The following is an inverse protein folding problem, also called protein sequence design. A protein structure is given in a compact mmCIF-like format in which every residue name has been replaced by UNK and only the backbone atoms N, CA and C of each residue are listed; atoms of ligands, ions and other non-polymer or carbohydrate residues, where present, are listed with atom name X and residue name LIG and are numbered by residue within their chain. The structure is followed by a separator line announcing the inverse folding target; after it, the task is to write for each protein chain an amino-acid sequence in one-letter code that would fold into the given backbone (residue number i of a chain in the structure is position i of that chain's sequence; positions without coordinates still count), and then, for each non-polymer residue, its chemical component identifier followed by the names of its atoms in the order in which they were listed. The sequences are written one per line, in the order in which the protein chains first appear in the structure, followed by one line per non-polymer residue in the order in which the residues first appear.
data_IF_293872200507
#
_entry.id   IF_293872200507
#
_cell.length_a   1.000
_cell.length_b   1.000
_cell.length_c   1.000
_cell.angle_alpha   90.00
_cell.angle_beta   90.00
_cell.angle_gamma   90.00
#
_symmetry.space_group_name_H-M   'P 1'
#
loop_
_entity.id
_entity.type
_entity.pdbx_description
1 polymer ?
#
# COMPACT_ATOMS: atom_id res chain seq x y z
N UNK A 1 -19.37 19.55 -2.71
CA UNK A 1 -19.46 18.63 -1.47
C UNK A 1 -19.52 17.43 -2.56
N UNK A 2 -18.77 16.50 -2.83
CA UNK A 2 -18.52 15.53 -3.33
C UNK A 2 -19.85 14.33 -2.92
N UNK A 3 -20.38 14.41 -3.95
CA UNK A 3 -21.56 13.32 -4.31
C UNK A 3 -20.47 12.08 -4.88
N UNK A 4 -20.57 11.12 -3.57
CA UNK A 4 -19.79 9.86 -4.24
C UNK A 4 -21.07 8.97 -3.91
N UNK A 5 -20.91 8.33 -4.58
CA UNK A 5 -22.17 7.35 -4.54
C UNK A 5 -22.58 6.49 -3.42
N UNK A 6 -23.32 6.04 -2.53
CA UNK A 6 -22.48 5.14 -0.84
C UNK A 6 -22.38 4.08 -1.06
N UNK A 7 -22.67 3.61 -2.66
CA UNK A 7 -22.30 1.92 -2.83
C UNK A 7 -20.91 2.23 -3.42
N UNK A 8 -20.36 3.03 -3.72
CA UNK A 8 -18.72 3.49 -3.79
C UNK A 8 -18.04 3.51 -2.58
N UNK A 9 -18.45 4.03 -1.56
CA UNK A 9 -17.86 4.62 -0.37
C UNK A 9 -17.97 2.88 1.01
N UNK A 10 -19.21 2.31 0.27
CA UNK A 10 -19.36 0.93 1.15
C UNK A 10 -18.64 -0.17 0.74
N UNK A 11 -18.20 0.24 -0.63
CA UNK A 11 -17.51 -0.97 -1.25
C UNK A 11 -16.30 -1.32 -0.74
N UNK A 12 -15.79 -2.44 0.25
CA UNK A 12 -14.47 -2.93 1.00
C UNK A 12 -13.79 -3.92 -0.14
N UNK A 13 -13.87 -3.76 -1.17
CA UNK A 13 -13.34 -4.24 -2.58
C UNK A 13 -12.23 -4.36 -2.36
N UNK A 14 -11.05 -5.48 -2.18
CA UNK A 14 -9.93 -5.23 -2.35
C UNK A 14 -9.59 -5.07 -3.78
N UNK A 15 -8.99 -4.23 -4.67
CA UNK A 15 -8.49 -4.02 -6.25
C UNK A 15 -6.99 -4.51 -6.07
N UNK A 16 -6.39 -5.26 -6.22
CA UNK A 16 -5.04 -5.11 -6.45
C UNK A 16 -4.75 -4.55 -7.65
N UNK A 17 -3.39 -3.50 -7.33
CA UNK A 17 -3.08 -2.75 -8.56
C UNK A 17 -1.69 -3.09 -9.35
N UNK A 18 -0.77 -3.97 -8.24
CA UNK A 18 0.55 -4.20 -8.22
C UNK A 18 0.90 -4.96 -7.12
N UNK A 19 1.60 -6.62 -7.39
CA UNK A 19 1.97 -6.81 -6.76
C UNK A 19 3.38 -7.43 -7.01
N UNK A 20 4.36 -7.26 -6.01
CA UNK A 20 5.60 -7.85 -6.29
C UNK A 20 6.31 -8.48 -4.25
N UNK A 21 6.39 -10.07 -4.75
CA UNK A 21 6.31 -10.22 -3.72
C UNK A 21 7.40 -10.22 -2.90
N UNK A 22 7.78 -9.76 -0.87
CA UNK A 22 6.31 -9.78 -0.31
C UNK A 22 4.93 -8.98 -0.35
N UNK A 23 5.20 -7.67 -1.47
CA UNK A 23 4.66 -6.69 -1.01
C UNK A 23 3.24 -6.99 -2.43
N UNK A 24 2.48 -6.13 -1.55
CA UNK A 24 1.02 -6.01 -2.85
C UNK A 24 0.30 -4.21 -2.60
N UNK A 25 0.07 -4.00 -3.90
CA UNK A 25 -0.39 -2.56 -3.78
C UNK A 25 -1.95 -2.40 -3.92
N UNK A 26 -2.64 -2.09 -3.19
CA UNK A 26 -4.07 -2.35 -3.47
C UNK A 26 -4.89 -1.12 -2.96
N UNK A 27 -6.23 -1.02 -3.92
CA UNK A 27 -7.31 0.00 -3.40
C UNK A 27 -8.00 -0.90 -2.97
N UNK A 28 -8.71 -0.17 -1.72
CA UNK A 28 -9.76 -0.55 -1.02
C UNK A 28 -10.96 0.27 -0.85
N UNK A 29 -11.57 0.83 -1.98
CA UNK A 29 -12.96 1.55 -1.96
C UNK A 29 -12.09 2.62 -1.91
N UNK A 30 -12.81 3.82 -1.18
CA UNK A 30 -12.63 4.91 -0.87
C UNK A 30 -12.92 5.46 0.62
N UNK A 31 -12.08 6.43 0.79
CA UNK A 31 -12.14 7.28 2.48
C UNK A 31 -13.46 8.04 2.70
N UNK A 32 -14.23 7.67 3.28
CA UNK A 32 -15.49 8.29 3.51
C UNK A 32 -15.03 10.00 4.10
N UNK A 33 -14.05 10.45 4.95
CA UNK A 33 -13.89 11.39 5.30
C UNK A 33 -13.42 12.35 3.93
N UNK A 34 -12.61 12.35 3.08
CA UNK A 34 -12.40 13.17 1.71
C UNK A 34 -12.56 12.82 1.15
N UNK A 35 -13.37 11.36 0.70
CA UNK A 35 -13.57 10.79 -0.92
C UNK A 35 -12.71 10.25 -1.53
N UNK A 36 -11.57 10.44 -1.13
CA UNK A 36 -10.30 9.87 -1.95
C UNK A 36 -10.26 7.91 -2.14
N UNK A 37 -9.63 7.83 -2.77
CA UNK A 37 -9.50 6.33 -3.33
C UNK A 37 -8.56 5.72 -1.92
N UNK A 38 -9.05 4.62 -0.84
CA UNK A 38 -8.23 3.98 0.18
C UNK A 38 -7.00 3.52 -0.52
N UNK A 39 -5.91 3.83 -0.50
CA UNK A 39 -4.76 3.10 -1.13
C UNK A 39 -3.89 2.01 0.17
N UNK A 40 -3.39 0.78 -0.24
CA UNK A 40 -2.86 0.83 1.21
C UNK A 40 -1.60 -0.24 0.76
N UNK A 41 -0.35 -0.56 1.23
CA UNK A 41 0.65 -1.32 1.41
C UNK A 41 -0.08 -2.72 1.98
N UNK A 42 0.45 -3.92 1.62
CA UNK A 42 -0.03 -5.02 2.09
C UNK A 42 1.62 -6.03 2.06
N UNK A 43 1.62 -6.53 3.20
CA UNK A 43 2.72 -7.68 2.84
C UNK A 43 2.01 -9.20 3.54
N UNK A 44 2.82 -9.94 2.48
CA UNK A 44 2.44 -11.31 2.93
C UNK A 44 3.20 -11.92 3.43
N UNK A 45 1.96 -12.49 5.38
CA UNK A 45 2.51 -13.49 5.97
C UNK A 45 3.79 -14.61 5.24
N UNK A 46 4.63 -15.05 5.97
CA UNK A 46 5.67 -15.66 5.49
C UNK A 46 4.89 -17.12 5.21
N UNK A 47 4.35 -17.55 6.32
CA UNK A 47 3.98 -19.10 6.51
C UNK A 47 2.41 -18.78 5.63
N UNK A 48 1.57 -18.35 5.94
CA UNK A 48 0.14 -18.74 5.58
C UNK A 48 0.34 -18.00 4.09
N UNK A 49 1.04 -17.07 3.67
CA UNK A 49 1.33 -16.36 2.24
C UNK A 49 -0.47 -15.34 2.15
N UNK A 50 -0.76 -14.90 3.52
CA UNK A 50 -1.97 -14.49 3.03
C UNK A 50 -1.56 -13.26 3.45
N UNK A 51 -2.06 -11.79 2.69
CA UNK A 51 -1.75 -10.42 2.80
C UNK A 51 -2.26 -10.10 3.64
N UNK A 52 -1.75 -8.95 4.65
CA UNK A 52 -2.66 -8.06 5.41
C UNK A 52 -1.83 -6.77 5.08
N UNK A 53 -2.78 -5.67 5.91
CA UNK A 53 -2.47 -4.26 5.50
C UNK A 53 -1.22 -3.70 6.58
N UNK A 54 -0.53 -3.57 5.97
CA UNK A 54 1.05 -2.56 6.87
C UNK A 54 0.91 -1.59 6.78
N UNK A 55 0.38 -0.55 5.93
CA UNK A 55 0.59 1.19 5.45
C UNK A 55 -0.59 1.71 4.85
N UNK A 56 -0.99 2.80 5.18
CA UNK A 56 -2.11 3.24 4.38
C UNK A 56 -1.70 4.81 3.65
N UNK A 57 -1.45 4.64 2.35
CA UNK A 57 -0.87 6.04 1.47
C UNK A 57 -1.67 7.01 1.94
N UNK A 58 -0.85 8.22 2.00
CA UNK A 58 -1.39 9.27 2.16
C UNK A 58 -2.17 9.79 0.57
N UNK A 59 -2.01 9.37 -0.61
CA UNK A 59 -2.41 9.80 -1.57
C UNK A 59 -1.91 8.78 -2.85
N UNK A 60 -2.49 8.73 -4.39
CA UNK A 60 -2.01 7.72 -5.01
C UNK A 60 -1.02 8.35 -5.47
N UNK A 61 0.24 9.20 -5.44
CA UNK A 61 1.62 9.29 -6.03
C UNK A 61 2.74 8.72 -4.95
N UNK A 62 2.02 9.15 -3.84
CA UNK A 62 2.93 7.93 -2.66
C UNK A 62 3.25 6.54 -2.53
N UNK A 63 1.60 5.82 -3.48
CA UNK A 63 1.53 4.56 -3.75
C UNK A 63 2.29 4.56 -5.54
N UNK A 64 2.39 4.86 -6.00
CA UNK A 64 3.30 5.06 -7.42
C UNK A 64 4.14 5.06 -7.25
N UNK A 65 4.84 5.81 -6.19
CA UNK A 65 6.49 5.99 -6.13
C UNK A 65 6.99 4.54 -5.15
N UNK A 66 5.96 3.85 -4.34
CA UNK A 66 6.21 3.06 -3.77
C UNK A 66 6.50 1.89 -4.66
N UNK A 67 5.02 1.66 -5.19
CA UNK A 67 5.53 1.00 -6.81
C UNK A 67 6.87 0.85 -7.93
N UNK A 68 7.65 1.75 -7.61
CA UNK A 68 8.56 2.34 -8.84
C UNK A 68 9.58 2.07 -8.04
N UNK A 69 10.19 2.76 -6.42
CA UNK A 69 10.79 2.05 -5.40
C UNK A 69 10.47 0.71 -4.86
N UNK A 70 10.90 -0.27 -4.72
CA UNK A 70 11.26 -1.38 -3.85
C UNK A 70 11.55 -0.75 -2.27
N UNK A 71 12.66 -0.89 -2.35
CA UNK A 71 13.51 0.49 -0.94
C UNK A 71 12.60 1.00 -0.42
N UNK A 72 11.97 1.82 -1.01
CA UNK A 72 10.74 2.48 -0.68
C UNK A 72 9.60 1.60 0.24
N UNK A 73 9.07 0.54 -0.38
CA UNK A 73 8.09 -0.20 0.44
C UNK A 73 8.29 -0.55 1.14
N UNK A 74 10.11 -1.43 1.36
CA UNK A 74 10.63 -1.67 2.09
C UNK A 74 11.01 -0.62 3.53
N UNK A 75 11.19 0.38 3.82
CA UNK A 75 11.40 1.66 4.42
C UNK A 75 9.96 2.00 5.18
N UNK A 76 8.41 1.74 4.58
CA UNK A 76 7.13 1.79 4.95
C UNK A 76 6.95 0.58 6.38
N UNK A 77 7.79 -0.49 5.40
CA UNK A 77 7.27 -1.41 6.42
C UNK A 77 7.28 -1.39 7.81
N UNK A 78 6.38 -1.53 8.54
CA UNK A 78 6.70 -1.31 10.07
C UNK A 78 7.50 -2.48 10.64
N UNK A 79 8.10 -3.68 10.32
CA UNK A 79 8.83 -4.83 10.56
C UNK A 79 10.25 -4.21 10.68
N UNK A 80 10.33 -3.00 10.28
CA UNK A 80 11.55 -2.45 10.02
C UNK A 80 12.84 -2.90 8.88
N UNK A 81 12.65 -3.48 7.62
CA UNK A 81 13.01 -4.15 7.00
C UNK A 81 14.33 -3.27 6.48
N UNK A 82 14.71 -3.72 6.00
CA UNK A 82 16.77 -3.41 5.78
C UNK A 82 16.12 -2.71 4.26
N UNK A 83 16.74 -1.47 4.52
CA UNK A 83 16.41 -0.68 3.29
C UNK A 83 17.34 0.28 2.93
N UNK A 84 17.55 0.62 1.76
CA UNK A 84 18.38 1.92 1.50
C UNK A 84 19.83 1.91 1.76
N UNK A 85 20.72 0.58 2.28
CA UNK A 85 21.84 0.19 2.81
C UNK A 85 22.81 0.85 1.60
N UNK A 86 23.61 1.37 2.50
CA UNK A 86 24.76 1.93 1.49
C UNK A 86 25.65 0.43 1.43
N UNK A 87 26.59 0.82 0.19
CA UNK A 87 27.95 0.23 0.45
C UNK A 87 28.67 0.98 1.22
N UNK A 88 29.28 0.38 1.88
CA UNK A 88 30.67 0.60 2.51
C UNK A 88 31.41 1.07 1.91
N UNK A 89 32.33 2.11 1.29
CA UNK A 89 33.40 2.59 1.01
C UNK A 89 34.49 1.73 2.00
N UNK A 90 35.48 0.82 1.13
CA UNK A 90 36.68 0.15 2.45
C UNK A 90 38.05 1.40 2.19
#
# INVERSE_FOLDING_TARGET
MNDLDPTSVATTKTTVIHERFPYRYVQRGYIQLNGKPDFRLQKANEYTKKYSDIYLFDNGDQMLLAIEDFEYAKWLDPAGVNCYVKDVAN
#
